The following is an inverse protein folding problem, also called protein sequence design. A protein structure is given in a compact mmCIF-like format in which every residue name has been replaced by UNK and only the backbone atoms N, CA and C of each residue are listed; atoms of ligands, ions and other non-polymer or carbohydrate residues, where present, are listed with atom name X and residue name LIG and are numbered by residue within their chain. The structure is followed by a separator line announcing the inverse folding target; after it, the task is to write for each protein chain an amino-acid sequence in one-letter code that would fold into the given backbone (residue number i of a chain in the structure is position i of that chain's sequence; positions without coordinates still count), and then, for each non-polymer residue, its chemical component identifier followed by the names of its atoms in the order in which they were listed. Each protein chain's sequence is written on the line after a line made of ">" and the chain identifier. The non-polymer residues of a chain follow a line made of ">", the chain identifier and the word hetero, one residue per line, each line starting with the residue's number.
data_IF_333130144817
#
_entry.id   IF_333130144817
#
_cell.length_a   1.000
_cell.length_b   1.000
_cell.length_c   1.000
_cell.angle_alpha   90.00
_cell.angle_beta   90.00
_cell.angle_gamma   90.00
#
_symmetry.space_group_name_H-M   'P 1'
#
loop_
_entity.id
_entity.type
_entity.pdbx_description
1 polymer ?
#
# COMPACT_ATOMS: atom_id res chain seq x y z
N UNK A 1 4.30 -12.73 -6.06
CA UNK A 1 3.31 -11.35 -6.31
C UNK A 1 2.94 -10.49 -4.77
N UNK A 2 3.18 -9.18 -4.72
CA UNK A 2 2.69 -8.16 -3.28
C UNK A 2 2.54 -7.54 -4.03
N UNK A 3 1.17 -6.83 -2.90
CA UNK A 3 0.43 -5.63 -2.92
C UNK A 3 0.07 -4.62 -2.19
N UNK A 4 -0.37 -3.66 -2.12
CA UNK A 4 -1.05 -3.20 -0.87
C UNK A 4 -1.94 -1.77 -1.65
N UNK A 5 -2.99 -1.18 -1.22
CA UNK A 5 -4.05 -0.48 -1.79
C UNK A 5 -2.95 1.24 -0.98
N UNK A 6 -4.00 2.41 -1.51
CA UNK A 6 -3.10 3.10 -0.70
C UNK A 6 -3.38 3.82 0.69
N UNK A 7 -4.37 3.85 0.64
CA UNK A 7 -5.33 4.05 2.02
C UNK A 7 -5.72 3.08 2.96
N UNK A 8 -4.61 2.20 2.83
CA UNK A 8 -4.39 0.51 3.50
C UNK A 8 -5.29 1.08 5.25
N UNK A 9 -4.55 2.40 5.86
CA UNK A 9 -4.64 2.50 7.11
C UNK A 9 -6.29 2.98 7.31
N UNK A 10 -6.69 4.23 6.48
CA UNK A 10 -8.11 4.53 6.91
C UNK A 10 -8.50 3.98 7.77
N UNK A 11 -8.99 2.71 7.60
CA UNK A 11 -10.26 2.06 8.16
C UNK A 11 -9.71 1.74 9.79
N UNK A 12 -8.41 2.05 10.14
CA UNK A 12 -7.76 1.78 11.28
C UNK A 12 -7.62 2.94 11.99
N UNK A 13 -7.71 4.02 11.35
CA UNK A 13 -7.68 5.31 12.40
C UNK A 13 -8.55 5.86 13.26
N UNK A 14 -8.40 5.93 14.57
CA UNK A 14 -9.41 6.70 15.40
C UNK A 14 -10.38 7.42 14.88
N UNK A 15 -11.68 7.84 15.08
CA UNK A 15 -12.32 9.03 14.94
C UNK A 15 -12.44 10.37 15.41
N UNK A 16 -11.21 10.41 16.34
CA UNK A 16 -10.81 11.64 17.30
C UNK A 16 -9.47 11.05 17.73
N UNK A 17 -8.37 12.16 17.27
CA UNK A 17 -6.98 11.53 17.79
C UNK A 17 -6.30 12.75 17.87
N UNK A 18 -5.23 12.99 18.76
CA UNK A 18 -4.29 14.66 19.53
C UNK A 18 -2.96 13.87 19.30
N UNK A 19 -1.86 14.54 19.39
CA UNK A 19 -0.62 14.10 19.72
C UNK A 19 -0.28 12.86 20.44
N UNK A 20 -0.97 12.77 21.94
CA UNK A 20 -0.67 12.26 23.42
C UNK A 20 -1.28 11.00 22.74
N UNK A 21 -2.44 10.92 22.13
CA UNK A 21 -3.22 9.65 21.41
C UNK A 21 -2.24 8.83 20.51
N UNK A 22 -1.83 9.77 19.45
CA UNK A 22 -0.69 9.06 18.61
C UNK A 22 0.22 8.54 18.81
N UNK A 23 0.96 9.51 19.96
CA UNK A 23 1.74 8.67 20.96
C UNK A 23 1.72 7.31 21.18
N UNK A 24 0.26 7.15 21.93
CA UNK A 24 -0.18 5.59 22.48
C UNK A 24 -0.30 4.65 21.99
N UNK A 25 -0.51 5.27 20.30
CA UNK A 25 -1.28 4.10 19.26
C UNK A 25 0.54 3.58 18.81
N UNK A 26 1.72 4.32 18.91
CA UNK A 26 2.90 4.01 18.67
C UNK A 26 3.66 3.49 19.42
N UNK A 27 3.01 3.47 20.67
CA UNK A 27 3.60 2.70 22.19
C UNK A 27 2.93 1.61 22.44
N UNK A 28 1.64 1.26 21.45
CA UNK A 28 0.65 0.25 21.58
C UNK A 28 1.16 -0.93 20.54
N UNK A 29 1.41 -0.01 19.50
CA UNK A 29 2.10 -0.84 18.36
C UNK A 29 3.32 -1.38 18.71
N UNK A 30 4.26 -0.73 19.24
CA UNK A 30 5.79 -0.91 19.19
C UNK A 30 5.93 -1.19 20.63
N UNK A 31 5.16 -2.43 21.07
CA UNK A 31 5.64 -2.49 22.89
C UNK A 31 7.03 -2.67 23.07
N UNK A 32 8.04 -2.78 22.31
CA UNK A 32 9.11 -3.51 22.95
C UNK A 32 10.04 -2.54 22.35
N UNK A 33 9.99 -1.82 21.48
CA UNK A 33 10.39 -0.26 21.46
C UNK A 33 11.24 0.46 22.08
N UNK A 34 12.32 0.51 21.75
CA UNK A 34 13.03 2.00 22.82
C UNK A 34 12.48 3.62 22.54
N UNK A 35 12.41 3.83 23.77
CA UNK A 35 11.60 5.04 23.86
C UNK A 35 12.34 5.96 22.27
N UNK A 36 13.45 6.05 22.55
CA UNK A 36 14.17 6.78 20.87
C UNK A 36 13.48 6.53 19.82
N UNK A 37 12.76 4.90 19.80
CA UNK A 37 12.44 5.22 18.33
C UNK A 37 10.86 5.03 18.54
N UNK A 38 10.00 4.93 19.74
CA UNK A 38 9.05 5.70 19.73
C UNK A 38 8.90 7.26 19.26
N UNK A 39 9.68 7.86 19.80
CA UNK A 39 10.37 9.45 19.60
C UNK A 39 10.57 9.66 17.54
N UNK A 40 11.50 8.79 17.43
CA UNK A 40 12.19 8.83 15.82
C UNK A 40 10.02 8.64 14.89
N UNK A 41 9.30 7.54 15.57
CA UNK A 41 8.18 7.42 15.01
C UNK A 41 7.31 8.35 14.85
N UNK A 42 7.57 9.38 16.07
CA UNK A 42 6.52 10.21 16.49
C UNK A 42 6.66 11.58 16.04
N UNK A 43 8.01 12.00 15.78
CA UNK A 43 8.68 13.55 15.69
C UNK A 43 9.14 13.07 14.61
N UNK A 44 9.67 12.21 13.66
CA UNK A 44 10.69 12.54 12.80
C UNK A 44 9.78 11.59 11.16
N UNK A 45 9.28 10.79 11.67
CA UNK A 45 9.06 9.61 10.39
C UNK A 45 7.53 10.09 9.84
N UNK A 46 6.77 10.30 11.14
CA UNK A 46 5.52 11.11 11.40
C UNK A 46 5.02 11.98 12.32
N UNK A 47 6.00 13.22 11.46
CA UNK A 47 5.66 14.49 12.60
C UNK A 47 3.94 15.05 12.75
N UNK A 48 3.43 15.92 13.98
CA UNK A 48 2.82 16.43 13.71
C UNK A 48 2.10 16.75 12.17
N UNK A 49 1.06 17.19 12.17
CA UNK A 49 0.38 17.88 11.06
C UNK A 49 0.79 19.02 11.04
N UNK A 50 1.28 19.95 10.37
CA UNK A 50 1.92 21.23 9.84
C UNK A 50 1.49 21.87 8.56
N UNK A 51 0.75 22.74 8.40
CA UNK A 51 1.26 23.21 6.68
C UNK A 51 2.20 23.19 5.84
N UNK A 52 3.77 22.75 6.35
CA UNK A 52 4.87 22.33 5.83
C UNK A 52 4.68 20.83 5.26
N UNK A 53 4.24 20.39 6.03
CA UNK A 53 4.21 18.56 5.76
C UNK A 53 3.49 18.24 4.44
N UNK A 54 3.49 17.31 3.73
CA UNK A 54 2.80 17.35 2.61
C UNK A 54 2.31 15.69 2.92
N UNK A 55 2.38 14.54 3.96
CA UNK A 55 2.24 13.45 3.82
C UNK A 55 0.54 13.28 4.36
N UNK A 56 0.11 14.68 5.65
CA UNK A 56 -1.29 14.24 5.97
C UNK A 56 -1.53 15.91 6.41
N UNK A 57 -2.97 15.85 6.12
CA UNK A 57 -3.38 17.12 6.60
C UNK A 57 -3.69 17.18 8.18
N UNK A 58 -4.22 16.02 8.82
CA UNK A 58 -4.78 16.61 9.98
C UNK A 58 -4.17 14.76 10.89
N UNK A 59 -4.80 14.73 12.13
CA UNK A 59 -4.28 13.61 13.20
C UNK A 59 -5.15 12.03 12.74
N UNK A 60 -6.10 12.16 11.88
CA UNK A 60 -6.48 11.09 12.10
C UNK A 60 -5.91 10.63 10.81
N UNK A 61 -5.53 11.08 9.90
CA UNK A 61 -4.92 10.87 8.42
C UNK A 61 -3.08 10.67 9.04
N UNK A 62 -2.74 11.28 9.58
CA UNK A 62 -1.75 11.04 10.16
C UNK A 62 -1.23 9.48 10.61
N UNK A 63 -2.67 8.77 11.79
CA UNK A 63 -2.56 7.69 12.22
C UNK A 63 -3.13 6.60 11.21
N UNK A 64 -3.79 7.06 10.26
CA UNK A 64 -3.93 6.40 9.00
C UNK A 64 -2.66 5.70 8.29
N UNK A 65 -1.62 6.96 7.74
CA UNK A 65 -1.12 7.00 7.28
C UNK A 65 0.42 6.25 8.11
N UNK A 66 0.40 5.86 9.39
CA UNK A 66 1.30 5.54 9.99
C UNK A 66 1.04 3.64 9.55
N UNK A 67 -0.53 3.55 10.03
CA UNK A 67 -0.95 2.42 9.80
C UNK A 67 -0.69 1.80 8.39
N UNK A 68 -1.05 2.21 7.08
CA UNK A 68 -0.42 2.47 5.90
C UNK A 68 0.37 1.58 5.64
N UNK A 69 1.87 2.92 6.20
CA UNK A 69 3.35 1.86 5.82
C UNK A 69 3.92 0.91 6.96
N UNK A 70 3.32 1.01 8.36
CA UNK A 70 3.47 -0.01 9.50
C UNK A 70 3.12 -1.19 8.89
N UNK A 71 2.06 -1.55 8.95
CA UNK A 71 1.20 -3.00 8.77
C UNK A 71 0.81 -3.31 7.56
N UNK A 72 1.22 -2.81 6.09
CA UNK A 72 0.57 -3.00 5.35
C UNK A 72 1.79 -2.55 3.70
N UNK A 73 1.73 -1.70 3.79
CA UNK A 73 2.50 -1.24 2.79
C UNK A 73 4.08 -1.46 2.77
N UNK A 74 4.64 -0.79 3.64
CA UNK A 74 6.23 -1.00 3.78
C UNK A 74 6.58 -2.69 3.75
N UNK A 75 5.65 -3.59 4.22
CA UNK A 75 5.95 -4.74 4.19
C UNK A 75 5.58 -5.04 3.10
N UNK A 76 4.89 -4.92 2.31
CA UNK A 76 4.88 -5.37 0.78
C UNK A 76 6.14 -5.16 -0.14
N UNK A 77 6.34 -3.51 0.43
CA UNK A 77 7.87 -3.21 -0.24
C UNK A 77 8.93 -4.21 0.46
N UNK A 78 9.22 -4.70 1.83
CA UNK A 78 9.88 -5.67 2.64
C UNK A 78 10.68 -6.73 1.45
N UNK A 79 9.17 -7.45 1.22
CA UNK A 79 8.85 -8.54 0.37
C UNK A 79 8.75 -8.83 -0.74
N UNK A 80 8.74 -7.67 -1.45
CA UNK A 80 8.75 -7.24 -3.04
C UNK A 80 10.49 -7.13 -3.46
N UNK A 81 10.99 -6.75 -2.53
CA UNK A 81 12.79 -6.25 -2.44
C UNK A 81 13.28 -8.15 -1.93
N UNK A 82 12.37 -9.03 -1.30
CA UNK A 82 13.82 -9.75 -0.40
C UNK A 82 13.81 -11.01 -1.28
N UNK A 83 13.25 -10.62 -2.75
CA UNK A 83 13.45 -11.75 -3.76
C UNK A 83 13.96 -11.26 -5.49
N UNK A 84 14.50 -12.03 -5.88
CA UNK A 84 15.09 -11.93 -7.38
C UNK A 84 14.06 -11.76 -8.20
N UNK A 85 13.00 -12.38 -8.66
CA UNK A 85 11.64 -12.53 -9.18
C UNK A 85 10.60 -12.01 -8.10
N UNK A 86 10.33 -11.12 -8.45
CA UNK A 86 9.34 -10.38 -7.52
C UNK A 86 8.61 -9.55 -8.31
N UNK A 87 7.31 -9.58 -8.34
CA UNK A 87 6.15 -8.48 -9.05
C UNK A 87 5.69 -7.84 -7.82
N UNK A 88 5.46 -6.95 -7.66
CA UNK A 88 4.00 -5.94 -7.22
C UNK A 88 3.26 -4.78 -7.77
N UNK A 89 1.72 -5.00 -7.45
CA UNK A 89 0.67 -3.98 -7.87
C UNK A 89 0.49 -2.64 -7.04
N UNK A 90 -0.06 -1.69 -7.21
CA UNK A 90 -0.21 -0.50 -6.28
C UNK A 90 -1.38 -0.50 -6.71
N UNK A 91 -2.51 -0.43 -5.67
CA UNK A 91 -3.82 -0.18 -5.81
C UNK A 91 -4.53 1.33 -5.13
N UNK A 92 -4.96 2.12 -6.22
CA UNK A 92 -4.94 3.95 -6.03
C UNK A 92 -6.43 4.03 -6.86
N UNK A 93 -7.69 3.03 -7.04
CA UNK A 93 -8.99 3.35 -7.13
C UNK A 93 -9.14 3.81 -5.79
N UNK A 94 -9.72 5.20 -5.70
CA UNK A 94 -10.03 5.83 -4.80
C UNK A 94 -11.72 5.56 -4.36
N UNK A 95 -11.53 5.15 -3.24
CA UNK A 95 -10.72 5.43 -1.85
C UNK A 95 -10.19 4.49 -1.28
N UNK A 96 -8.98 3.30 -1.89
CA UNK A 96 -8.51 2.38 -1.77
C UNK A 96 -8.10 2.22 -0.38
N UNK A 97 -9.07 2.06 0.16
CA UNK A 97 -9.22 1.18 1.48
C UNK A 97 -8.82 -0.28 1.94
N UNK A 98 -8.35 -0.88 2.69
CA UNK A 98 -7.97 -2.15 2.85
C UNK A 98 -9.26 -2.65 2.43
N UNK A 99 -8.65 -4.04 1.48
CA UNK A 99 -9.63 -4.71 0.81
C UNK A 99 -10.61 -4.22 -0.71
N UNK A 100 -11.07 -3.17 -0.94
CA UNK A 100 -11.30 -2.39 -1.93
C UNK A 100 -10.71 -3.39 -3.17
N UNK A 101 -9.35 -3.82 -3.52
CA UNK A 101 -9.39 -4.66 -4.53
C UNK A 101 -9.97 -5.60 -4.66
N UNK A 102 -10.30 -6.10 -3.44
CA UNK A 102 -10.84 -7.59 -3.61
C UNK A 102 -12.25 -7.47 -4.46
N UNK A 103 -12.88 -6.64 -4.80
CA UNK A 103 -14.12 -6.61 -5.71
C UNK A 103 -13.52 -6.40 -6.73
N UNK A 104 -12.57 -6.00 -7.56
CA UNK A 104 -11.61 -6.39 -8.55
C UNK A 104 -11.13 -7.77 -9.01
N UNK A 105 -10.30 -8.39 -7.71
CA UNK A 105 -9.97 -9.61 -7.91
C UNK A 105 -11.01 -10.78 -8.05
N UNK A 106 -12.04 -10.83 -7.68
CA UNK A 106 -13.33 -11.58 -7.38
C UNK A 106 -14.78 -11.33 -8.35
N UNK A 107 -14.13 -10.32 -9.29
CA UNK A 107 -15.01 -9.70 -10.40
C UNK A 107 -16.25 -10.54 -11.23
N UNK A 108 -16.96 -10.89 -11.31
CA UNK A 108 -17.77 -11.66 -11.76
C UNK A 108 -18.48 -11.09 -13.38
N UNK A 109 -17.89 -10.75 -14.18
CA UNK A 109 -19.04 -10.37 -15.84
C UNK A 109 -20.45 -10.51 -15.63
N UNK A 110 -21.05 -11.66 -15.35
CA UNK A 110 -22.09 -12.20 -15.49
C UNK A 110 -23.37 -11.46 -13.95
N UNK A 111 -22.50 -11.13 -13.32
CA UNK A 111 -23.26 -10.13 -11.70
C UNK A 111 -22.86 -8.48 -11.59
N UNK A 112 -23.10 -8.29 -12.82
CA UNK A 112 -22.99 -6.98 -12.94
C UNK A 112 -24.47 -5.68 -12.48
N UNK A 113 -23.35 -4.96 -11.03
CA UNK A 113 -24.51 -3.80 -10.59
C UNK A 113 -24.50 -2.57 -11.10
N UNK A 114 -25.29 -1.50 -9.84
CA UNK A 114 -24.93 -0.34 -10.13
C UNK A 114 -23.26 -0.11 -9.59
N UNK A 115 -22.75 -1.19 -8.49
CA UNK A 115 -21.75 -0.62 -7.86
C UNK A 115 -20.37 -1.59 -8.50
N UNK A 116 -21.07 -2.15 -9.65
CA UNK A 116 -19.73 -3.08 -10.19
C UNK A 116 -19.02 -2.38 -10.34
N UNK A 117 -17.35 -2.53 -10.21
CA UNK A 117 -15.93 -2.18 -10.44
C UNK A 117 -15.58 -2.29 -11.60
N UNK A 118 -14.94 -1.57 -12.13
CA UNK A 118 -14.21 -0.93 -13.85
C UNK A 118 -13.81 -2.53 -14.42
N UNK A 119 -14.42 -2.99 -15.05
CA UNK A 119 -14.25 -4.55 -16.11
C UNK A 119 -12.93 -4.73 -16.84
N UNK A 120 -12.30 -3.58 -16.86
CA UNK A 120 -11.18 -3.81 -17.86
C UNK A 120 -10.22 -3.38 -16.67
N UNK A 121 -10.00 -2.83 -15.40
CA UNK A 121 -9.41 -2.92 -14.48
C UNK A 121 -8.93 -4.60 -14.03
N UNK A 122 -10.50 -5.07 -13.61
CA UNK A 122 -10.82 -6.53 -13.16
C UNK A 122 -10.23 -7.14 -13.67
N UNK A 123 -10.32 -7.31 -15.41
CA UNK A 123 -9.73 -8.60 -15.67
C UNK A 123 -8.51 -8.48 -15.86
N UNK A 124 -7.77 -7.08 -16.35
CA UNK A 124 -5.84 -6.55 -16.25
C UNK A 124 -5.94 -7.16 -14.69
N UNK A 125 -6.32 -7.12 -13.36
CA UNK A 125 -6.09 -7.76 -12.11
C UNK A 125 -6.13 -8.93 -12.29
N UNK A 126 -6.96 -10.03 -12.46
CA UNK A 126 -7.62 -11.62 -12.91
C UNK A 126 -6.07 -12.03 -13.44
N UNK A 127 -6.26 -11.24 -14.53
CA UNK A 127 -5.15 -11.97 -15.82
C UNK A 127 -3.85 -11.97 -14.52
N UNK A 128 -3.17 -11.15 -13.99
CA UNK A 128 -2.21 -10.80 -13.31
C UNK A 128 -2.04 -12.16 -12.44
N UNK A 129 -3.19 -12.37 -11.54
CA UNK A 129 -2.91 -13.05 -10.69
C UNK A 129 -2.73 -14.85 -10.83
N UNK A 130 -3.88 -14.88 -12.32
CA UNK A 130 -4.05 -15.95 -12.77
C UNK A 130 -2.44 -16.37 -13.84
N UNK A 131 -2.15 -15.57 -14.03
CA UNK A 131 -0.85 -15.78 -15.23
C UNK A 131 0.04 -16.10 -14.27
N UNK A 132 0.62 -15.14 -12.93
CA UNK A 132 1.34 -15.62 -11.70
C UNK A 132 0.96 -16.96 -10.95
N UNK A 133 0.12 -17.22 -11.17
CA UNK A 133 -0.25 -18.69 -10.34
C UNK A 133 0.18 -19.40 -11.51
N UNK A 134 0.11 -19.42 -12.84
CA UNK A 134 -0.03 -20.73 -13.68
C UNK A 134 2.04 -20.63 -14.39
N UNK A 135 2.43 -19.62 -13.90
CA UNK A 135 3.60 -19.62 -14.84
C UNK A 135 4.97 -18.48 -14.51
N UNK A 136 4.37 -18.01 -13.07
CA UNK A 136 5.17 -17.36 -11.73
C UNK A 136 5.55 -15.97 -12.18
N UNK A 137 5.11 -15.20 -13.84
CA UNK A 137 5.03 -14.28 -14.49
C UNK A 137 3.63 -13.67 -14.90
N UNK A 138 3.44 -12.32 -14.02
CA UNK A 138 1.94 -11.74 -14.30
C UNK A 138 2.14 -10.92 -15.53
N UNK A 139 1.34 -11.23 -16.36
CA UNK A 139 0.94 -10.17 -17.51
C UNK A 139 -0.53 -10.58 -18.08
N UNK A 140 -1.49 -9.17 -18.02
CA UNK A 140 -2.52 -9.31 -18.69
C UNK A 140 -2.61 -9.25 -20.47
N UNK A 141 -4.04 -9.85 -21.27
CA UNK A 141 -4.43 -9.64 -22.34
C UNK A 141 -4.86 -8.34 -22.97
N UNK A 142 -5.16 -7.69 -21.62
CA UNK A 142 -5.98 -6.34 -21.50
C UNK A 142 -5.19 -5.16 -22.76
N UNK A 143 -5.98 -4.49 -23.83
CA UNK A 143 -5.41 -3.84 -24.93
C UNK A 143 -4.79 -2.99 -23.86
N UNK A 144 -3.79 -2.49 -24.60
CA UNK A 144 -2.47 -1.03 -23.61
C UNK A 144 -1.94 -1.11 -22.80
N UNK A 145 -2.09 -2.28 -21.82
CA UNK A 145 -1.58 -2.74 -20.89
C UNK A 145 -0.08 -2.99 -20.96
N UNK A 146 1.09 -2.32 -20.03
CA UNK A 146 2.63 -2.35 -20.36
C UNK A 146 3.02 -4.28 -19.89
N UNK A 147 3.62 -4.24 -19.98
CA UNK A 147 4.55 -5.95 -19.41
C UNK A 147 4.68 -5.11 -18.07
N UNK A 148 4.52 -6.53 -17.11
CA UNK A 148 4.32 -6.01 -15.82
C UNK A 148 5.91 -6.63 -15.29
N UNK A 149 6.27 -5.37 -14.97
CA UNK A 149 7.59 -5.33 -14.25
C UNK A 149 7.93 -5.94 -12.93
N UNK A 150 9.39 -6.42 -12.99
CA UNK A 150 9.78 -7.05 -11.95
C UNK A 150 10.00 -6.00 -11.07
N UNK A 151 9.81 -6.36 -9.30
CA UNK A 151 10.09 -5.62 -8.08
C UNK A 151 11.56 -4.86 -7.98
N UNK A 152 12.25 -5.22 -7.83
CA UNK A 152 13.58 -4.72 -7.94
C UNK A 152 13.63 -3.91 -6.91
N UNK A 153 15.07 -3.69 -6.33
CA UNK A 153 15.39 -2.65 -5.65
C UNK A 153 14.87 -1.11 -5.82
N UNK A 154 14.31 -0.78 -6.76
CA UNK A 154 13.64 0.49 -7.20
C UNK A 154 12.11 0.62 -6.98
N UNK A 155 11.64 -0.71 -6.38
CA UNK A 155 9.59 -0.88 -6.46
C UNK A 155 9.22 -0.95 -7.33
N UNK A 156 9.93 -1.27 -8.53
CA UNK A 156 8.61 -1.01 -9.81
C UNK A 156 7.10 -1.53 -9.69
N UNK A 157 6.30 -1.30 -9.90
CA UNK A 157 5.04 -1.84 -9.68
C UNK A 157 4.29 -1.41 -10.93
N UNK A 158 3.09 -2.20 -11.01
CA UNK A 158 1.73 -1.99 -12.03
C UNK A 158 0.94 -0.88 -11.23
N UNK A 159 0.71 -0.02 -11.10
CA UNK A 159 -0.46 1.25 -10.88
C UNK A 159 -1.80 0.93 -11.29
N UNK A 160 -2.85 0.53 -10.57
CA UNK A 160 -3.74 0.34 -10.70
C UNK A 160 -4.72 1.86 -10.34
N UNK A 161 -5.28 2.54 -11.43
CA UNK A 161 -5.89 3.58 -11.14
C UNK A 161 -7.17 3.99 -11.34
N UNK A 162 -8.24 4.93 -11.28
CA UNK A 162 -9.42 4.79 -11.77
C UNK A 162 -9.35 4.98 -13.56
N UNK A 163 -8.80 5.26 -14.20
CA UNK A 163 -8.22 5.58 -15.49
C UNK A 163 -6.77 4.65 -15.96
N UNK A 164 -6.54 4.09 -15.54
CA UNK A 164 -4.98 3.94 -16.15
C UNK A 164 -4.57 2.94 -15.63
N UNK A 165 -3.79 1.41 -16.13
CA UNK A 165 -2.88 0.50 -15.82
C UNK A 165 -1.70 1.40 -16.43
N UNK A 166 -0.73 1.53 -15.06
CA UNK A 166 0.34 2.21 -15.73
C UNK A 166 1.14 1.69 -14.94
N UNK A 167 2.72 2.14 -15.64
CA UNK A 167 4.14 1.44 -14.59
C UNK A 167 4.72 2.57 -13.79
N UNK A 168 4.54 2.76 -12.64
CA UNK A 168 5.12 3.16 -11.62
C UNK A 168 6.47 2.84 -10.42
N UNK A 169 6.72 3.84 -9.91
CA UNK A 169 7.88 3.75 -8.76
C UNK A 169 6.70 3.33 -7.91
N UNK A 170 6.92 2.27 -7.09
CA UNK A 170 5.96 2.51 -5.37
C UNK A 170 5.77 3.31 -4.81
N UNK A 171 4.79 3.81 -4.48
CA UNK A 171 4.41 5.21 -3.49
C UNK A 171 5.78 5.19 -2.17
N UNK A 172 5.35 3.41 -1.96
CA UNK A 172 6.07 3.42 -0.34
C UNK A 172 7.96 2.88 -0.63
N UNK A 173 8.04 3.20 -1.81
CA UNK A 173 9.68 3.07 -2.23
C UNK A 173 10.41 4.18 -1.58
N UNK A 174 10.48 4.76 -0.16
CA UNK A 174 10.59 5.83 0.09
C UNK A 174 11.38 5.34 1.97
N UNK A 175 12.67 6.19 2.08
CA UNK A 175 13.49 5.95 3.32
C UNK A 175 12.63 5.37 4.42
N UNK A 176 11.49 5.51 4.84
CA UNK A 176 10.89 5.21 6.05
C UNK A 176 10.20 3.51 5.76
N UNK A 177 10.24 3.11 4.70
CA UNK A 177 10.02 1.62 4.41
C UNK A 177 10.98 1.38 4.38
N UNK A 178 12.29 1.71 3.69
CA UNK A 178 13.47 1.00 4.07
C UNK A 178 14.20 0.75 5.28
N UNK A 179 13.35 1.53 5.91
CA UNK A 179 13.63 1.74 7.47
C UNK A 179 13.20 0.45 8.21
N UNK A 180 11.81 0.25 7.74
CA UNK A 180 10.89 -0.99 8.45
C UNK A 180 11.75 -2.00 7.82
N UNK A 181 12.53 -1.75 6.56
CA UNK A 181 12.84 -3.71 6.10
C UNK A 181 14.18 -3.73 7.06
N UNK A 182 14.56 -2.84 8.05
CA UNK A 182 15.92 -3.20 8.94
C UNK A 182 15.04 -3.74 10.18
N UNK A 183 13.77 -3.93 10.39
CA UNK A 183 13.46 -4.58 12.09
C UNK A 183 13.84 -4.02 13.05
N UNK A 184 14.05 -2.49 13.15
CA UNK A 184 14.65 -2.04 13.91
C UNK A 184 13.49 -1.44 15.62
N UNK A 185 12.04 -1.69 15.26
CA UNK A 185 11.21 -1.42 16.06
C UNK A 185 10.56 -2.26 16.83
N UNK A 186 11.37 -3.53 16.70
CA UNK A 186 11.28 -4.92 17.71
C UNK A 186 12.05 -4.81 19.20
#
# INVERSE_FOLDING_TARGET
>A
MVAHNTNEGLGFAPSSINNSDFYDIIKTGFPTAEPSVLNLLADEFYPPPSNESSLYHDQISRAAFLATESNFACKAFSFGRAFNESYGYWFDVFPAFHGLDSSYVFFNPYEKGPSSPNETLAFAIQDYITTFAINGIPSSSVDGVAAFPRYGEQGNVIKLSATSISHAIDMVANDRCRWYDLGLYM
#
